data_IF_246266829158
#
_entry.id   IF_246266829158
#
_cell.length_a   1.000
_cell.length_b   1.000
_cell.length_c   1.000
_cell.angle_alpha   90.00
_cell.angle_beta   90.00
_cell.angle_gamma   90.00
#
_symmetry.space_group_name_H-M   'P 1'
#
loop_
_entity.id
_entity.type
_entity.pdbx_description
1 polymer ?
#
# COMPACT_ATOMS: atom_id res chain seq x y z
N UNK A 1 -21.06 17.29 55.26
CA UNK A 1 -19.70 17.61 55.15
C UNK A 1 -19.38 15.85 55.12
N UNK A 2 -18.28 15.87 53.73
CA UNK A 2 -17.58 14.89 52.91
C UNK A 2 -16.14 15.50 53.61
N UNK A 3 -15.30 13.83 53.96
CA UNK A 3 -14.04 14.83 54.74
C UNK A 3 -13.24 15.21 53.55
N UNK A 4 -12.32 15.69 53.59
CA UNK A 4 -11.78 16.11 52.42
C UNK A 4 -10.59 14.84 51.77
N UNK A 5 -10.38 14.28 53.17
CA UNK A 5 -9.40 13.10 52.82
C UNK A 5 -10.29 11.96 51.67
N UNK A 6 -11.64 11.93 51.88
CA UNK A 6 -12.64 10.84 50.45
C UNK A 6 -12.85 11.28 49.54
N UNK A 7 -12.62 12.59 49.13
CA UNK A 7 -12.46 13.37 48.11
C UNK A 7 -11.48 12.68 47.06
N UNK A 8 -10.25 13.08 48.29
CA UNK A 8 -8.74 13.06 47.68
C UNK A 8 -8.77 11.57 47.62
N UNK A 9 -9.01 10.44 48.13
CA UNK A 9 -9.07 9.10 47.65
C UNK A 9 -9.74 8.40 46.45
N UNK A 10 -10.72 8.90 46.28
CA UNK A 10 -11.56 9.18 45.32
C UNK A 10 -11.05 9.67 43.66
N UNK A 11 -9.98 10.43 43.62
CA UNK A 11 -9.52 11.49 42.73
C UNK A 11 -8.45 10.47 42.42
N UNK A 12 -7.56 9.67 43.18
CA UNK A 12 -6.69 8.96 43.13
C UNK A 12 -6.79 7.61 42.60
N UNK A 13 -7.69 7.19 43.18
CA UNK A 13 -8.33 5.92 42.30
C UNK A 13 -8.59 5.96 41.06
N UNK A 14 -9.49 7.37 40.63
CA UNK A 14 -9.85 7.19 39.29
C UNK A 14 -8.64 7.62 38.31
N UNK A 15 -7.64 8.15 38.82
CA UNK A 15 -6.36 8.70 38.12
C UNK A 15 -5.60 7.47 38.09
N UNK A 16 -5.34 6.79 39.00
CA UNK A 16 -4.98 5.36 38.39
C UNK A 16 -5.64 4.25 37.89
N UNK A 17 -7.06 4.33 37.70
CA UNK A 17 -7.90 3.82 36.83
C UNK A 17 -7.49 4.53 34.83
N UNK A 18 -7.74 6.00 35.45
CA UNK A 18 -7.86 6.16 33.36
C UNK A 18 -6.23 5.86 32.82
N UNK A 19 -5.30 5.87 34.11
CA UNK A 19 -3.58 5.80 33.40
C UNK A 19 -4.35 4.06 33.01
N UNK A 20 -4.28 3.62 33.66
CA UNK A 20 -4.32 1.77 33.38
C UNK A 20 -5.31 1.28 32.20
N UNK A 21 -6.13 2.08 31.81
CA UNK A 21 -6.95 1.86 30.73
C UNK A 21 -6.68 2.63 29.46
N UNK A 22 -5.81 3.65 29.85
CA UNK A 22 -4.93 4.37 28.77
C UNK A 22 -4.15 3.22 28.04
N UNK A 23 -3.17 2.63 29.36
CA UNK A 23 -1.93 1.96 28.81
C UNK A 23 -3.00 0.85 28.28
N UNK A 24 -3.64 0.21 28.35
CA UNK A 24 -4.38 -0.97 27.72
C UNK A 24 -4.89 -0.82 26.48
N UNK A 25 -5.23 0.08 26.03
CA UNK A 25 -5.75 0.72 25.31
C UNK A 25 -4.20 0.64 23.88
N UNK A 26 -3.56 1.56 24.79
CA UNK A 26 -2.06 1.80 23.61
C UNK A 26 -1.39 0.31 23.27
N UNK A 27 -1.67 -0.87 23.96
CA UNK A 27 -0.99 -1.96 23.83
C UNK A 27 -2.07 -2.83 22.76
N UNK A 28 -2.84 -2.63 22.85
CA UNK A 28 -4.01 -3.21 21.85
C UNK A 28 -3.65 -2.90 20.61
N UNK A 29 -3.63 -1.19 20.42
CA UNK A 29 -3.29 -0.90 18.98
C UNK A 29 -2.51 -1.34 18.62
N UNK A 30 -0.66 -0.93 19.09
CA UNK A 30 0.34 -2.07 18.52
C UNK A 30 0.31 -2.82 18.95
N UNK A 31 -0.49 -4.24 19.20
CA UNK A 31 -0.65 -5.58 18.87
C UNK A 31 -1.36 -5.60 17.79
N UNK A 32 -2.29 -5.08 17.57
CA UNK A 32 -2.93 -4.64 16.43
C UNK A 32 -2.44 -4.69 14.93
N UNK A 33 -1.75 -3.14 14.73
CA UNK A 33 -0.36 -3.12 14.09
C UNK A 33 0.46 -3.80 13.77
N UNK A 34 1.19 -4.66 14.88
CA UNK A 34 2.28 -5.38 14.50
C UNK A 34 1.68 -6.68 13.90
N UNK A 35 0.08 -7.15 14.29
CA UNK A 35 -0.70 -8.51 13.70
C UNK A 35 -0.24 -7.94 11.93
N UNK A 36 -0.85 -6.86 11.59
CA UNK A 36 -1.36 -6.75 10.44
C UNK A 36 0.39 -6.30 9.73
N UNK A 37 1.38 -5.57 10.04
CA UNK A 37 2.73 -6.00 9.68
C UNK A 37 3.22 -7.14 9.37
N UNK A 38 2.92 -8.19 10.96
CA UNK A 38 3.77 -9.53 10.83
C UNK A 38 3.06 -10.54 9.48
N UNK A 39 1.58 -10.02 9.28
CA UNK A 39 1.13 -11.26 8.42
C UNK A 39 1.43 -10.41 6.86
N UNK A 40 1.51 -9.31 6.47
CA UNK A 40 1.76 -8.94 5.31
C UNK A 40 3.46 -9.06 5.31
N UNK A 41 4.26 -9.25 6.37
CA UNK A 41 5.63 -9.35 6.22
C UNK A 41 5.82 -11.37 5.67
N UNK A 42 5.28 -12.08 6.53
CA UNK A 42 4.98 -13.37 6.17
C UNK A 42 4.60 -13.94 4.75
N UNK A 43 3.72 -13.40 4.73
CA UNK A 43 2.96 -13.41 2.94
C UNK A 43 3.84 -13.38 1.94
N UNK A 44 4.20 -11.80 2.70
CA UNK A 44 5.65 -11.38 1.57
C UNK A 44 6.74 -12.42 1.10
N UNK A 45 6.98 -13.06 2.36
CA UNK A 45 8.32 -13.59 2.52
C UNK A 45 7.85 -15.76 2.50
N UNK A 46 6.97 -15.28 1.89
CA UNK A 46 6.34 -16.92 1.71
C UNK A 46 6.61 -17.96 2.95
N UNK A 47 6.69 -17.35 4.42
CA UNK A 47 6.32 -17.89 5.70
C UNK A 47 4.97 -18.22 5.82
N UNK A 48 4.38 -19.35 4.83
CA UNK A 48 2.76 -19.14 5.07
C UNK A 48 2.12 -20.34 6.01
N UNK A 49 3.16 -20.72 6.80
CA UNK A 49 2.15 -21.48 8.40
C UNK A 49 2.46 -20.22 9.18
N UNK A 50 3.29 -19.26 9.15
CA UNK A 50 3.07 -18.45 10.19
C UNK A 50 2.10 -17.30 10.12
N UNK A 51 1.69 -16.84 8.85
CA UNK A 51 0.66 -16.49 8.13
C UNK A 51 -0.60 -16.77 8.74
N UNK A 52 -0.89 -18.21 8.60
CA UNK A 52 -1.92 -18.92 8.81
C UNK A 52 -2.33 -18.66 10.59
N UNK A 53 -1.31 -18.63 11.03
CA UNK A 53 -1.40 -18.67 12.61
C UNK A 53 -1.76 -17.30 12.88
N UNK A 54 -1.40 -16.07 12.19
CA UNK A 54 -2.06 -14.37 12.30
C UNK A 54 -3.42 -14.14 11.54
N UNK A 55 -4.10 -15.57 11.14
CA UNK A 55 -4.95 -15.10 10.29
C UNK A 55 -6.85 -16.25 10.64
N UNK A 56 -8.02 -15.79 10.12
CA UNK A 56 -9.14 -16.55 10.06
C UNK A 56 -9.65 -16.37 9.07
N UNK A 57 -10.86 -17.37 8.92
CA UNK A 57 -12.08 -17.08 8.42
C UNK A 57 -11.46 -17.48 6.66
N UNK A 58 -11.81 -16.49 6.08
CA UNK A 58 -11.70 -16.42 4.27
C UNK A 58 -10.35 -16.60 4.12
N UNK A 59 -9.13 -15.21 5.17
CA UNK A 59 -7.53 -15.26 4.74
C UNK A 59 -7.52 -16.76 4.93
N UNK A 60 -7.88 -17.51 5.84
CA UNK A 60 -6.89 -18.29 6.18
C UNK A 60 -6.98 -19.84 5.34
N UNK A 61 -8.23 -19.47 4.67
CA UNK A 61 -9.17 -20.32 4.08
C UNK A 61 -7.82 -20.30 2.71
N UNK A 62 -8.03 -19.11 1.89
CA UNK A 62 -7.53 -18.67 0.93
C UNK A 62 -5.82 -19.41 1.25
N UNK A 63 -4.92 -18.91 2.22
CA UNK A 63 -3.65 -19.21 2.51
C UNK A 63 -3.71 -20.50 2.80
N UNK A 64 -4.76 -21.98 3.05
CA UNK A 64 -4.85 -23.16 3.00
C UNK A 64 -5.24 -23.50 1.68
N UNK A 65 -5.09 -22.84 0.73
CA UNK A 65 -5.39 -23.19 -0.81
C UNK A 65 -5.01 -23.10 -1.72
N UNK A 66 -3.75 -21.78 -1.36
CA UNK A 66 -2.52 -21.34 -2.46
C UNK A 66 -1.74 -22.34 -2.67
N UNK A 67 -1.90 -22.58 -3.67
CA UNK A 67 -1.04 -23.71 -4.87
C UNK A 67 0.54 -23.34 -4.19
N UNK A 68 1.35 -24.02 -3.45
CA UNK A 68 3.07 -23.61 -3.20
C UNK A 68 3.56 -23.67 -4.71
N UNK A 69 3.24 -23.06 -5.57
CA UNK A 69 3.17 -22.75 -6.72
C UNK A 69 4.93 -22.23 -6.93
N UNK A 70 6.10 -22.62 -6.74
CA UNK A 70 7.74 -21.94 -6.25
C UNK A 70 8.21 -20.73 -7.21
N UNK A 71 7.24 -19.31 -6.80
CA UNK A 71 7.74 -18.29 -6.66
C UNK A 71 8.72 -18.06 -5.61
N UNK A 72 9.98 -18.10 -5.89
CA UNK A 72 11.10 -17.68 -4.98
C UNK A 72 10.67 -16.37 -4.08
N UNK A 73 10.85 -16.51 -2.58
CA UNK A 73 10.84 -15.77 -1.49
C UNK A 73 11.19 -14.61 -1.60
N UNK A 74 10.48 -13.40 -1.24
CA UNK A 74 10.09 -11.94 -1.45
C UNK A 74 11.15 -11.33 -0.13
N UNK A 75 12.26 -10.23 -0.65
CA UNK A 75 12.74 -9.86 0.73
C UNK A 75 11.74 -8.44 0.80
N UNK A 76 11.37 -9.03 2.63
CA UNK A 76 10.34 -7.88 3.08
C UNK A 76 11.99 -6.42 3.11
N UNK A 77 11.49 -4.87 2.72
CA UNK A 77 12.20 -4.18 2.95
C UNK A 77 11.33 -3.21 4.07
N UNK A 78 10.26 -3.29 4.13
CA UNK A 78 9.93 -2.42 5.11
C UNK A 78 7.95 -2.74 4.85
N UNK A 79 7.20 -2.90 6.36
CA UNK A 79 6.01 -2.80 6.72
C UNK A 79 5.80 -1.58 7.31
N UNK A 80 4.41 -0.85 6.85
CA UNK A 80 3.62 0.26 7.54
C UNK A 80 2.47 -0.43 7.98
N UNK A 81 1.67 0.32 9.03
CA UNK A 81 0.71 -0.15 9.55
C UNK A 81 -0.13 1.33 10.48
N UNK A 82 -1.04 1.40 9.65
CA UNK A 82 -2.14 2.37 10.54
C UNK A 82 -3.08 2.17 10.98
N UNK A 83 -3.66 2.26 12.47
CA UNK A 83 -5.30 1.91 12.77
C UNK A 83 -6.18 3.10 12.08
N UNK A 84 -7.22 2.37 11.76
CA UNK A 84 -8.41 3.21 11.36
C UNK A 84 -9.80 3.05 12.28
N UNK A 85 -9.56 2.52 12.55
CA UNK A 85 -10.53 1.96 13.46
C UNK A 85 -10.62 0.61 14.53
N UNK A 86 -11.26 1.18 15.51
CA UNK A 86 -10.78 0.10 16.82
C UNK A 86 -12.30 0.19 17.17
N UNK A 87 -12.56 -1.11 17.53
CA UNK A 87 -13.97 -1.70 18.49
C UNK A 87 -13.29 -3.01 19.63
N UNK A 88 -14.23 -3.32 20.62
CA UNK A 88 -13.62 -4.00 21.17
C UNK A 88 -13.15 -5.45 20.85
N UNK A 89 -13.57 -5.77 19.77
CA UNK A 89 -12.80 -7.37 19.50
C UNK A 89 -13.14 -7.48 17.89
N UNK A 90 -12.85 -5.96 17.19
CA UNK A 90 -12.60 -5.98 15.90
C UNK A 90 -11.76 -4.88 15.68
N UNK A 91 -11.09 -4.68 14.78
CA UNK A 91 -10.43 -3.28 13.80
C UNK A 91 -10.29 -3.34 12.95
N UNK A 92 -9.93 -2.28 12.15
CA UNK A 92 -9.25 -1.71 10.83
C UNK A 92 -7.82 -1.56 10.56
N UNK A 93 -7.69 -1.70 9.62
CA UNK A 93 -5.96 -1.48 9.84
C UNK A 93 -5.53 -0.85 8.07
N UNK A 94 -5.16 0.48 7.82
CA UNK A 94 -4.51 -0.09 7.04
C UNK A 94 -2.67 0.05 6.61
N UNK A 95 -2.30 -1.02 5.70
CA UNK A 95 -1.11 -1.31 6.10
C UNK A 95 -0.60 -1.71 4.28
N UNK A 96 0.98 -1.62 4.87
CA UNK A 96 1.64 -1.25 3.71
C UNK A 96 2.62 -2.56 3.95
N UNK A 97 3.41 -3.17 2.62
CA UNK A 97 4.50 -4.30 2.65
C UNK A 97 5.03 -3.91 1.11
N UNK A 98 6.72 -3.49 1.61
CA UNK A 98 7.76 -2.99 0.34
C UNK A 98 8.66 -4.23 0.47
N UNK A 99 8.81 -5.01 -0.86
CA UNK A 99 8.70 -5.66 -0.84
C UNK A 99 10.12 -5.95 -1.98
N UNK A 100 10.92 -6.88 -2.41
CA UNK A 100 11.80 -7.35 -3.67
C UNK A 100 11.76 -8.81 -3.72
N UNK A 101 11.57 -8.40 -4.84
CA UNK A 101 11.29 -10.53 -5.75
C UNK A 101 13.21 -10.64 -6.06
N UNK A 102 13.36 -12.25 -6.30
CA UNK A 102 14.64 -12.71 -6.64
C UNK A 102 14.85 -11.62 -7.94
N UNK A 103 14.71 -11.25 -8.74
CA UNK A 103 14.97 -10.51 -10.42
C UNK A 103 15.22 -8.98 -9.63
N UNK A 104 15.40 -8.51 -8.62
CA UNK A 104 15.64 -7.92 -7.73
C UNK A 104 14.85 -6.36 -8.28
N UNK A 105 13.43 -6.15 -8.66
CA UNK A 105 12.30 -5.67 -8.73
C UNK A 105 11.40 -5.61 -7.61
N UNK A 106 11.45 -4.35 -7.27
CA UNK A 106 10.34 -3.59 -5.99
C UNK A 106 8.90 -4.09 -6.08
N UNK A 107 8.45 -4.38 -5.41
CA UNK A 107 6.58 -4.61 -5.15
C UNK A 107 6.67 -3.76 -3.78
N UNK A 108 5.31 -3.07 -4.02
CA UNK A 108 5.08 -2.15 -3.14
C UNK A 108 3.16 -2.70 -2.60
N UNK A 109 2.14 -3.21 -2.22
CA UNK A 109 1.15 -3.49 -1.68
C UNK A 109 0.55 -2.77 -0.34
N UNK A 110 -0.67 -2.14 -0.63
CA UNK A 110 -1.31 -1.45 0.55
C UNK A 110 -2.79 -2.43 0.38
N UNK A 111 -2.77 -2.51 1.52
CA UNK A 111 -4.05 -3.33 2.01
C UNK A 111 -5.06 -2.68 3.15
N UNK A 112 -6.47 -2.61 3.10
CA UNK A 112 -7.69 -2.58 4.17
C UNK A 112 -7.73 -3.75 4.63
N UNK A 113 -7.21 -3.86 5.50
CA UNK A 113 -7.38 -5.55 6.87
C UNK A 113 -8.13 -4.90 7.93
N UNK A 114 -9.34 -6.16 7.96
CA UNK A 114 -9.93 -6.39 9.27
C UNK A 114 -10.09 -7.39 9.97
N UNK A 115 -9.26 -6.88 11.19
CA UNK A 115 -8.97 -7.86 12.37
C UNK A 115 -9.94 -8.22 13.39
N UNK A 116 -10.23 -9.37 14.01
CA UNK A 116 -11.13 -10.18 14.95
C UNK A 116 -9.92 -10.42 16.00
N UNK A 117 -10.66 -10.54 17.23
CA UNK A 117 -9.95 -10.74 18.37
C UNK A 117 -10.55 -12.37 18.70
N UNK A 118 -9.61 -13.43 18.80
CA UNK A 118 -10.12 -14.27 18.78
C UNK A 118 -8.73 -15.14 19.51
N UNK A 119 -8.39 -15.27 20.60
CA UNK A 119 -6.86 -15.84 21.01
C UNK A 119 -5.83 -15.21 20.78
N UNK A 120 -6.11 -13.63 20.44
CA UNK A 120 -5.05 -13.14 19.96
C UNK A 120 -5.88 -12.09 18.52
N UNK A 121 -5.01 -11.21 18.04
CA UNK A 121 -5.98 -10.33 16.93
C UNK A 121 -5.69 -10.96 15.98
N UNK A 122 -6.57 -11.83 15.04
CA UNK A 122 -6.74 -12.12 13.18
C UNK A 122 -7.16 -11.42 12.30
N UNK A 123 -6.14 -11.62 11.25
CA UNK A 123 -6.54 -10.98 9.99
C UNK A 123 -7.84 -11.91 9.20
N UNK A 124 -8.91 -11.53 9.08
CA UNK A 124 -9.89 -12.69 8.63
C UNK A 124 -10.80 -11.82 7.19
N UNK A 125 -10.20 -10.31 6.99
CA UNK A 125 -11.20 -9.75 5.62
C UNK A 125 -9.60 -8.92 5.12
N UNK A 126 -8.94 -9.00 3.66
CA UNK A 126 -8.18 -8.05 3.24
C UNK A 126 -8.69 -7.33 1.81
N UNK A 127 -8.58 -6.21 1.97
CA UNK A 127 -9.07 -5.46 0.48
C UNK A 127 -7.54 -4.84 0.11
N UNK A 128 -7.20 -4.81 -0.97
CA UNK A 128 -6.01 -4.25 -1.96
C UNK A 128 -6.24 -2.97 -2.05
N UNK A 129 -5.83 -1.81 -1.72
CA UNK A 129 -5.88 -0.65 -2.16
C UNK A 129 -4.69 0.42 -2.28
N UNK A 130 -4.47 1.64 -2.98
CA UNK A 130 -3.47 2.20 -2.56
C UNK A 130 -3.43 3.42 -1.41
N UNK A 131 -2.22 3.49 -1.10
CA UNK A 131 -1.62 4.74 -0.30
C UNK A 131 -2.60 5.65 0.31
N UNK A 132 -2.95 6.16 1.58
CA UNK A 132 -3.97 7.13 1.92
C UNK A 132 -3.29 7.86 1.90
N UNK A 133 -3.25 9.05 0.97
CA UNK A 133 -2.74 10.13 0.74
C UNK A 133 -3.39 11.37 1.61
N UNK A 134 -2.52 11.56 2.26
CA UNK A 134 -2.33 12.84 3.20
C UNK A 134 -2.40 14.36 2.87
N UNK A 135 -2.90 15.23 3.47
CA UNK A 135 -2.73 16.66 2.56
C UNK A 135 -1.45 17.02 3.03
N UNK A 136 -0.76 17.27 1.76
CA UNK A 136 0.80 17.90 1.82
C UNK A 136 0.89 19.18 0.62
N UNK A 137 2.49 19.07 0.85
CA UNK A 137 2.87 19.92 -0.63
C UNK A 137 4.18 19.07 -1.22
N UNK A 138 4.25 18.35 -1.64
CA UNK A 138 5.18 17.84 -2.90
C UNK A 138 5.74 18.61 -3.53
N UNK A 139 7.05 18.53 -3.35
CA UNK A 139 8.46 19.78 -3.60
C UNK A 139 8.04 19.25 -5.79
N UNK A 140 8.77 20.58 -6.47
CA UNK A 140 8.68 20.51 -7.24
C UNK A 140 9.71 19.33 -7.89
N UNK A 141 10.84 18.81 -7.03
CA UNK A 141 11.55 17.73 -7.87
C UNK A 141 10.58 16.52 -7.45
N UNK A 142 9.67 16.41 -6.54
CA UNK A 142 8.75 15.00 -6.66
C UNK A 142 8.13 15.30 -7.55
N UNK A 143 7.61 16.18 -8.81
CA UNK A 143 6.48 16.56 -9.55
C UNK A 143 7.52 15.82 -10.64
N UNK A 144 8.73 16.26 -11.07
CA UNK A 144 9.90 15.86 -11.89
C UNK A 144 9.63 14.24 -12.14
N UNK A 145 10.18 13.91 -11.07
CA UNK A 145 10.37 12.38 -10.66
C UNK A 145 9.10 11.55 -11.14
N UNK A 146 8.16 11.96 -10.58
CA UNK A 146 6.89 10.92 -11.21
C UNK A 146 6.99 11.33 -12.68
N UNK A 147 6.91 12.68 -13.22
CA UNK A 147 6.74 12.88 -14.43
C UNK A 147 8.17 12.09 -15.47
N UNK A 148 9.33 12.15 -14.79
CA UNK A 148 10.23 11.10 -15.59
C UNK A 148 9.81 9.63 -15.74
N UNK A 149 8.93 9.01 -14.39
CA UNK A 149 8.87 7.78 -13.97
C UNK A 149 7.50 7.25 -15.21
N UNK A 150 6.78 8.44 -15.40
CA UNK A 150 5.62 8.28 -16.38
C UNK A 150 6.21 8.43 -17.46
N UNK A 151 7.27 9.00 -18.14
CA UNK A 151 7.52 9.17 -19.33
C UNK A 151 8.58 8.24 -19.40
N UNK A 152 9.38 7.66 -18.74
CA UNK A 152 10.06 6.00 -19.32
C UNK A 152 9.06 5.00 -19.35
N UNK A 153 7.88 4.57 -18.54
CA UNK A 153 7.05 3.62 -18.64
C UNK A 153 6.52 4.15 -20.22
N UNK A 154 6.11 4.95 -20.18
CA UNK A 154 5.37 5.24 -22.00
C UNK A 154 6.52 5.23 -22.62
N UNK A 155 7.85 5.34 -22.87
CA UNK A 155 8.72 4.87 -23.81
C UNK A 155 8.74 3.80 -23.82
N UNK A 156 8.80 3.17 -23.09
CA UNK A 156 8.75 1.58 -22.53
C UNK A 156 8.14 0.73 -23.09
N UNK A 157 6.53 1.33 -23.09
CA UNK A 157 5.24 0.84 -23.52
C UNK A 157 5.28 0.97 -25.33
N UNK A 158 5.99 1.78 -25.92
CA UNK A 158 5.82 2.26 -27.44
C UNK A 158 7.15 1.67 -27.64
N UNK A 159 7.96 1.81 -27.36
CA UNK A 159 9.07 0.76 -27.98
C UNK A 159 9.13 -0.76 -28.27
N UNK A 160 7.23 -1.16 -27.54
CA UNK A 160 7.62 -2.65 -27.30
C UNK A 160 8.35 -3.62 -26.02
N UNK A 161 8.64 -3.09 -25.03
CA UNK A 161 9.51 -3.44 -24.49
C UNK A 161 8.27 -3.33 -23.14
N UNK A 162 7.27 -4.32 -23.03
CA UNK A 162 6.10 -4.55 -21.74
C UNK A 162 7.14 -5.12 -20.81
N UNK A 163 7.80 -5.64 -20.63
CA UNK A 163 8.64 -6.18 -18.91
C UNK A 163 8.99 -4.89 -18.88
N UNK A 164 9.63 -4.45 -19.52
CA UNK A 164 10.75 -2.93 -18.91
C UNK A 164 9.56 -1.86 -18.77
N UNK A 165 8.24 -1.45 -19.28
CA UNK A 165 7.34 -1.17 -18.57
C UNK A 165 6.89 -1.33 -17.30
N UNK A 166 6.53 -2.42 -17.43
CA UNK A 166 6.15 -3.26 -16.26
C UNK A 166 7.24 -2.82 -14.32
N UNK A 167 8.63 -2.59 -14.94
CA UNK A 167 9.69 -2.09 -13.72
C UNK A 167 9.32 -1.05 -13.53
N UNK A 168 8.45 0.00 -14.15
CA UNK A 168 8.04 1.69 -12.90
C UNK A 168 6.91 1.60 -12.59
N UNK A 169 5.65 -0.08 -12.25
CA UNK A 169 5.06 0.09 -12.02
C UNK A 169 4.71 -0.82 -10.63
N UNK A 170 4.17 -0.43 -9.71
CA UNK A 170 3.86 -1.05 -7.89
C UNK A 170 2.62 -1.70 -7.93
N UNK A 171 2.18 -2.38 -7.31
CA UNK A 171 0.72 -2.56 -6.75
C UNK A 171 -0.11 -3.39 -7.96
N UNK A 172 -1.44 -2.63 -8.09
CA UNK A 172 -2.45 -2.94 -8.68
C UNK A 172 -2.06 -2.89 -9.89
N UNK A 173 -1.54 -1.89 -10.01
CA UNK A 173 -1.03 -0.91 -11.66
C UNK A 173 -0.21 -1.95 -11.97
N UNK A 174 0.78 -2.64 -11.54
CA UNK A 174 1.69 -3.60 -11.61
C UNK A 174 1.02 -4.64 -12.06
N UNK A 175 0.35 -5.77 -11.11
CA UNK A 175 -0.57 -6.77 -11.83
C UNK A 175 -1.79 -6.87 -12.72
N UNK A 176 -2.10 -5.50 -12.63
CA UNK A 176 -2.43 -5.77 -13.97
C UNK A 176 -2.19 -5.21 -15.38
N UNK A 177 -0.97 -4.85 -15.84
CA UNK A 177 0.00 -4.79 -16.41
C UNK A 177 0.28 -6.05 -16.48
N UNK A 178 0.75 -6.94 -16.18
CA UNK A 178 1.44 -8.33 -16.21
C UNK A 178 0.13 -9.30 -16.62
N UNK A 179 -0.58 -8.89 -16.26
CA UNK A 179 -2.27 -9.89 -16.33
C UNK A 179 -2.44 -9.64 -17.98
N UNK A 180 -2.37 -8.28 -18.30
CA UNK A 180 -2.61 -8.13 -19.17
C UNK A 180 -2.00 -8.07 -20.49
N UNK A 181 -0.48 -8.34 -20.37
CA UNK A 181 0.46 -8.69 -21.52
C UNK A 181 0.22 -9.69 -22.62
N UNK A 182 -0.19 -10.37 -22.10
CA UNK A 182 -0.84 -11.61 -23.24
C UNK A 182 -1.52 -11.04 -24.58
N UNK A 183 -2.43 -9.96 -24.00
CA UNK A 183 -3.40 -8.94 -25.33
C UNK A 183 -2.88 -7.56 -25.82
N UNK A 184 -2.23 -7.07 -24.99
CA UNK A 184 -1.86 -5.27 -25.23
C UNK A 184 -0.61 -5.81 -25.80
N UNK A 185 0.59 -6.56 -25.91
CA UNK A 185 1.71 -6.63 -26.15
C UNK A 185 1.83 -6.12 -27.19
N UNK A 186 1.08 -6.53 -28.45
CA UNK A 186 0.96 -6.33 -29.98
C UNK A 186 0.25 -5.45 -29.98
N UNK A 187 -0.44 -4.44 -29.48
CA UNK A 187 -1.39 -3.15 -29.84
C UNK A 187 -1.08 -2.08 -29.62
N UNK A 188 0.28 -1.82 -28.81
CA UNK A 188 0.63 -0.79 -28.72
C UNK A 188 2.16 -0.55 -29.67
N UNK A 189 2.63 -1.57 -30.26
CA UNK A 189 3.70 -1.50 -30.96
C UNK A 189 3.71 -0.14 -31.88
N UNK A 190 4.19 0.40 -32.63
CA UNK A 190 4.18 1.32 -33.85
C UNK A 190 3.63 2.82 -33.68
N UNK A 191 3.37 2.82 -32.69
CA UNK A 191 2.57 4.69 -32.21
C UNK A 191 3.62 5.13 -32.16
N UNK A 192 3.48 6.72 -32.63
CA UNK A 192 4.39 7.89 -32.43
C UNK A 192 4.36 8.07 -30.76
N UNK A 193 5.80 8.11 -30.65
CA UNK A 193 5.87 8.10 -28.98
C UNK A 193 5.21 9.57 -28.49
N UNK A 194 5.23 9.53 -27.39
CA UNK A 194 4.41 10.73 -26.39
C UNK A 194 5.02 11.98 -26.77
N UNK A 195 4.04 13.35 -26.93
CA UNK A 195 4.56 14.66 -27.72
C UNK A 195 4.39 15.24 -26.52
N UNK A 196 4.20 16.73 -26.15
CA UNK A 196 3.64 17.80 -25.45
C UNK A 196 3.08 17.32 -24.24
N UNK A 197 4.37 17.04 -23.36
CA UNK A 197 4.41 16.33 -22.24
C UNK A 197 4.09 17.63 -21.34
N UNK A 198 2.87 18.25 -20.66
CA UNK A 198 2.38 18.74 -19.14
C UNK A 198 2.17 18.31 -18.56
N UNK A 199 2.17 18.68 -17.41
CA UNK A 199 2.12 18.12 -16.07
C UNK A 199 1.53 18.98 -15.03
N UNK A 200 0.81 18.95 -13.69
CA UNK A 200 0.19 19.68 -12.94
C UNK A 200 -0.35 19.13 -11.61
N UNK A 201 0.21 19.50 -10.32
CA UNK A 201 0.00 18.65 -9.17
C UNK A 201 -1.37 18.89 -9.03
N UNK A 202 -2.38 17.64 -8.49
CA UNK A 202 -3.60 17.33 -8.11
C UNK A 202 -3.37 17.19 -6.44
N UNK A 203 -2.57 16.24 -5.95
CA UNK A 203 -2.41 16.04 -4.61
C UNK A 203 -1.04 15.60 -4.35
N UNK A 204 -0.50 15.36 -3.04
CA UNK A 204 0.84 14.63 -2.49
C UNK A 204 0.82 15.11 -1.00
N UNK A 205 1.65 14.19 -0.64
CA UNK A 205 2.03 14.47 1.06
C UNK A 205 3.61 13.81 0.73
N UNK A 206 4.78 13.81 -0.24
CA UNK A 206 6.07 14.03 -0.12
C UNK A 206 6.22 12.34 0.07
N UNK A 207 5.15 11.83 0.25
CA UNK A 207 5.70 10.01 -0.31
C UNK A 207 4.70 9.44 -1.40
N UNK A 208 3.80 10.30 -1.61
CA UNK A 208 2.70 9.72 -2.47
C UNK A 208 2.40 11.39 -3.31
N UNK A 209 2.46 11.13 -4.69
CA UNK A 209 1.81 12.72 -5.69
C UNK A 209 0.90 12.18 -6.77
N UNK A 210 0.20 12.69 -7.08
CA UNK A 210 -1.51 12.60 -8.10
C UNK A 210 -1.07 13.85 -9.09
N UNK A 211 -0.30 13.70 -9.92
CA UNK A 211 0.02 13.98 -11.18
C UNK A 211 -1.42 14.45 -12.26
N UNK A 212 -2.19 15.55 -12.68
CA UNK A 212 -2.87 15.69 -14.11
C UNK A 212 -1.36 15.46 -15.36
N UNK A 213 -1.57 14.97 -15.99
CA UNK A 213 -0.59 14.47 -17.17
C UNK A 213 -1.45 14.64 -18.60
N UNK A 214 -0.76 15.54 -19.31
CA UNK A 214 -1.64 16.04 -20.69
C UNK A 214 -0.87 15.90 -22.17
N UNK A 215 -0.86 15.15 -22.56
CA UNK A 215 0.46 14.35 -23.46
C UNK A 215 -0.76 14.65 -25.04
N UNK A 216 0.11 14.75 -26.22
CA UNK A 216 -0.63 13.74 -27.52
C UNK A 216 -0.08 12.59 -28.13
N UNK A 217 -0.80 11.71 -28.53
CA UNK A 217 -0.29 10.47 -29.44
C UNK A 217 -0.78 10.75 -30.96
N UNK A 218 -0.04 11.09 -32.26
CA UNK A 218 -0.60 11.03 -33.39
C UNK A 218 -1.87 12.12 -33.31
N UNK A 219 -1.40 13.51 -32.78
CA UNK A 219 -1.85 14.45 -33.17
C UNK A 219 -3.24 14.45 -32.11
N UNK A 220 -3.67 13.57 -31.03
CA UNK A 220 -4.55 13.07 -30.50
C UNK A 220 -4.08 13.95 -28.69
N UNK A 221 -4.81 14.81 -28.70
CA UNK A 221 -4.76 14.70 -27.04
C UNK A 221 -5.35 14.11 -26.43
N UNK A 222 -4.44 13.90 -24.80
CA UNK A 222 -4.91 12.48 -23.99
C UNK A 222 -4.58 13.47 -22.57
N UNK A 223 -5.32 13.21 -21.77
CA UNK A 223 -5.63 13.18 -20.41
C UNK A 223 -5.64 12.20 -19.31
N UNK A 224 -4.58 12.39 -18.52
CA UNK A 224 -4.69 10.70 -17.22
C UNK A 224 -4.35 11.76 -15.95
N UNK A 225 -4.46 10.84 -14.89
CA UNK A 225 -3.88 11.26 -13.51
C UNK A 225 -3.38 10.16 -13.62
N UNK A 226 -1.87 10.34 -13.11
CA UNK A 226 -0.91 9.34 -12.77
C UNK A 226 -0.91 9.46 -11.20
N UNK A 227 -1.19 8.21 -10.52
CA UNK A 227 -0.42 8.46 -8.74
C UNK A 227 1.30 7.31 -8.68
N UNK A 228 2.46 8.14 -8.16
CA UNK A 228 2.91 8.02 -8.22
C UNK A 228 3.48 7.65 -6.62
N UNK A 229 4.50 6.47 -6.03
CA UNK A 229 5.06 6.74 -4.44
C UNK A 229 6.04 6.84 -4.53
N UNK A 230 7.06 7.06 -3.63
CA UNK A 230 8.42 7.14 -3.43
C UNK A 230 8.61 5.75 -2.77
N UNK A 231 9.52 4.96 -3.28
CA UNK A 231 9.70 3.26 -2.46
C UNK A 231 10.98 3.45 -1.86
N UNK A 232 12.08 3.36 -1.69
CA UNK A 232 13.18 2.61 -0.98
C UNK A 232 14.05 2.61 -2.31
N UNK A 233 13.82 2.55 -3.85
CA UNK A 233 14.57 2.18 -4.72
C UNK A 233 14.20 3.24 -5.52
N UNK A 234 13.19 4.56 -5.30
CA UNK A 234 12.77 5.45 -6.08
C UNK A 234 11.60 5.69 -6.43
N UNK A 235 10.74 6.67 -7.62
CA UNK A 235 9.19 6.58 -7.52
C UNK A 235 9.28 5.46 -8.43
N UNK A 236 7.73 5.53 -8.10
CA UNK A 236 7.14 4.11 -8.96
C UNK A 236 5.63 4.61 -9.26
N UNK A 237 4.88 4.06 -10.38
CA UNK A 237 3.38 4.49 -10.59
C UNK A 237 2.54 3.32 -9.80
N UNK A 238 1.59 3.30 -9.06
CA UNK A 238 1.07 2.85 -8.62
C UNK A 238 -0.62 3.07 -9.04
N UNK A 239 -1.06 3.70 -9.49
CA UNK A 239 -2.17 3.78 -10.77
C UNK A 239 -2.04 4.87 -11.61
N UNK A 240 -2.98 4.69 -12.82
CA UNK A 240 -3.23 5.62 -14.16
C UNK A 240 -4.40 5.36 -14.31
N UNK A 241 -5.06 6.54 -14.59
CA UNK A 241 -6.45 7.10 -15.16
C UNK A 241 -7.03 7.65 -15.88
N UNK A 242 -7.55 7.55 -17.22
CA UNK A 242 -8.26 8.39 -17.74
C UNK A 242 -9.14 9.57 -17.15
N UNK A 243 -8.84 10.78 -17.30
CA UNK A 243 -9.78 11.57 -17.02
C UNK A 243 -10.32 12.97 -18.28
#
# INVERSE_FOLDING_TARGET
MIKKTVVFGILLILSIFTTFVLLASSNDERNIEQTAKNFLAYVAGKEIEKAKALSTGIVLFNLANMEQNLSKKHLVLETEADLLSLGPAWAVVRAKVESVNPANETSVHWYEMQLIKQDGWKVYKLKETGPGIKKGRPSPADKEKCEETFRLFSEALFAGKYAEAGKHLIGQAKNAHEMSGGWFKDVITGKSGMKELSSSVIAGDGKSIILEIRYAIDDKENKVAVSCHKTSRGWKIFDIAQI
#
